data_IF_283101239636
#
_entry.id   IF_283101239636
#
_cell.length_a   1.000
_cell.length_b   1.000
_cell.length_c   1.000
_cell.angle_alpha   90.00
_cell.angle_beta   90.00
_cell.angle_gamma   90.00
#
_symmetry.space_group_name_H-M   'P 1'
#
loop_
_entity.id
_entity.type
_entity.pdbx_description
1 polymer ?
#
# COMPACT_ATOMS: atom_id res chain seq x y z
N UNK A 1 -14.45 -3.48 15.11
CA UNK A 1 -13.21 -4.40 14.12
C UNK A 1 -11.96 -3.38 13.74
N UNK A 2 -10.83 -3.37 13.74
CA UNK A 2 -10.00 -2.50 13.33
C UNK A 2 -9.71 -2.59 12.08
N UNK A 3 -9.62 -1.26 11.26
CA UNK A 3 -8.87 -1.19 9.59
C UNK A 3 -8.11 -1.82 9.05
N UNK A 4 -7.05 -1.73 9.91
CA UNK A 4 -5.71 -2.76 9.36
C UNK A 4 -4.38 -2.89 10.47
N UNK A 5 -4.18 -3.68 10.14
CA UNK A 5 -3.07 -4.18 11.45
C UNK A 5 -1.80 -3.65 10.42
N UNK A 6 -0.96 -3.20 11.64
CA UNK A 6 0.90 -2.42 11.30
C UNK A 6 1.05 -3.04 12.61
N UNK A 7 2.06 -4.40 11.84
CA UNK A 7 2.53 -5.20 13.11
C UNK A 7 4.43 -5.01 12.90
N UNK A 8 5.21 -4.97 13.85
CA UNK A 8 6.76 -5.19 13.47
C UNK A 8 6.90 -6.91 13.56
N UNK A 9 8.03 -6.98 12.80
CA UNK A 9 8.25 -8.52 12.48
C UNK A 9 8.72 -8.85 13.37
N UNK A 10 10.05 -8.37 14.76
CA UNK A 10 10.14 -8.32 16.18
C UNK A 10 9.87 -8.05 16.84
N UNK A 11 9.09 -8.69 17.44
CA UNK A 11 8.54 -8.51 18.80
C UNK A 11 9.12 -9.42 19.63
N UNK A 12 8.76 -8.24 20.95
CA UNK A 12 9.75 -8.76 22.60
C UNK A 12 9.19 -9.95 23.06
N UNK A 13 7.65 -10.73 22.67
CA UNK A 13 7.28 -11.61 23.18
C UNK A 13 7.17 -13.10 22.22
N UNK A 14 7.58 -12.99 21.03
CA UNK A 14 7.76 -13.51 19.84
C UNK A 14 8.03 -13.01 18.41
N UNK A 15 7.21 -13.54 17.01
CA UNK A 15 7.22 -12.57 16.45
C UNK A 15 6.11 -12.17 15.56
N UNK A 16 5.88 -11.13 14.89
CA UNK A 16 4.96 -10.97 14.02
C UNK A 16 4.55 -11.98 13.20
N UNK A 17 4.99 -12.84 12.81
CA UNK A 17 4.65 -13.72 11.77
C UNK A 17 3.74 -14.58 12.78
N UNK A 18 4.00 -15.09 13.94
CA UNK A 18 3.17 -16.17 15.38
C UNK A 18 1.56 -14.39 14.58
N UNK A 19 1.71 -13.77 15.34
CA UNK A 19 0.93 -13.05 15.12
C UNK A 19 0.05 -12.70 13.95
N UNK A 20 0.67 -12.80 12.74
CA UNK A 20 -0.71 -12.74 11.56
C UNK A 20 -0.82 -14.43 11.88
N UNK A 21 -0.65 -15.57 12.04
CA UNK A 21 -1.43 -16.39 12.02
C UNK A 21 -2.98 -16.44 13.23
N UNK A 22 -2.54 -15.88 13.83
CA UNK A 22 -3.47 -15.92 15.26
C UNK A 22 -4.88 -15.10 14.54
N UNK A 23 -4.07 -13.61 13.92
CA UNK A 23 -4.83 -13.15 13.38
C UNK A 23 -5.56 -13.70 12.01
N UNK A 24 -5.25 -14.28 11.00
CA UNK A 24 -5.45 -15.14 9.80
C UNK A 24 -6.58 -16.17 10.60
N UNK A 25 -6.23 -16.57 11.64
CA UNK A 25 -7.40 -17.74 12.38
C UNK A 25 -8.68 -17.37 12.78
N UNK A 26 -8.52 -16.05 12.94
CA UNK A 26 -9.75 -14.77 13.37
C UNK A 26 -10.27 -14.36 12.24
N UNK A 27 -9.26 -13.65 11.51
CA UNK A 27 -9.76 -12.79 10.50
C UNK A 27 -9.24 -13.20 9.42
N UNK A 28 -9.56 -13.52 8.02
CA UNK A 28 -8.46 -14.19 7.03
C UNK A 28 -8.85 -12.52 5.93
N UNK A 29 -9.00 -11.55 6.42
CA UNK A 29 -9.28 -10.58 5.00
C UNK A 29 -9.19 -8.93 5.35
N UNK A 30 -8.89 -8.76 7.25
CA UNK A 30 -7.80 -7.82 7.75
C UNK A 30 -7.02 -7.25 7.04
N UNK A 31 -6.37 -6.43 6.78
CA UNK A 31 -5.11 -6.07 6.24
C UNK A 31 -4.38 -6.07 6.69
N UNK A 32 -3.36 -6.75 7.11
CA UNK A 32 -1.79 -7.10 7.84
C UNK A 32 -0.64 -6.91 6.98
N UNK A 33 -0.05 -5.49 7.65
CA UNK A 33 0.91 -5.15 7.18
C UNK A 33 1.76 -4.93 8.20
N UNK A 34 2.87 -5.93 7.58
CA UNK A 34 4.43 -6.36 8.25
C UNK A 34 5.59 -5.74 7.70
N UNK A 35 5.61 -5.08 9.13
CA UNK A 35 7.21 -3.96 8.94
C UNK A 35 8.31 -4.10 9.58
N UNK A 36 9.76 -4.05 9.08
CA UNK A 36 10.65 -4.86 9.09
C UNK A 36 11.87 -4.03 8.93
N UNK A 37 12.81 -3.79 9.82
CA UNK A 37 14.47 -3.36 9.65
C UNK A 37 14.89 -4.00 8.78
N UNK A 38 14.88 -5.73 8.37
CA UNK A 38 15.24 -6.88 8.14
C UNK A 38 15.13 -6.37 6.30
N UNK A 39 16.31 -7.33 5.33
CA UNK A 39 16.06 -6.82 4.65
C UNK A 39 14.51 -8.09 3.68
N UNK A 40 13.96 -7.08 3.08
CA UNK A 40 12.57 -7.68 2.89
C UNK A 40 13.00 -9.21 2.10
N UNK A 41 13.86 -9.41 1.56
CA UNK A 41 13.65 -10.73 0.30
C UNK A 41 13.28 -11.59 1.39
N UNK A 42 14.37 -11.45 2.66
CA UNK A 42 14.20 -12.62 3.41
C UNK A 42 12.90 -13.20 4.38
N UNK A 43 11.79 -12.88 4.28
CA UNK A 43 10.57 -12.87 4.37
C UNK A 43 9.64 -12.70 4.16
N UNK A 44 9.48 -11.77 2.86
CA UNK A 44 8.36 -11.20 2.29
C UNK A 44 8.02 -12.38 1.74
N UNK A 45 8.04 -13.89 0.99
CA UNK A 45 7.60 -14.66 0.64
C UNK A 45 6.67 -15.51 1.73
N UNK A 46 7.83 -16.11 2.30
CA UNK A 46 6.99 -16.40 4.05
C UNK A 46 5.80 -15.76 4.41
N UNK A 47 6.27 -14.12 4.83
CA UNK A 47 4.72 -13.20 5.04
C UNK A 47 3.46 -14.00 4.29
N UNK A 48 3.78 -13.29 3.24
CA UNK A 48 2.87 -13.52 1.78
C UNK A 48 2.08 -14.55 1.80
N UNK A 49 2.67 -15.90 1.74
CA UNK A 49 2.15 -17.10 1.90
C UNK A 49 0.96 -17.20 3.22
N UNK A 50 1.76 -16.36 4.23
CA UNK A 50 1.03 -16.28 5.42
C UNK A 50 0.21 -15.69 5.29
N UNK A 51 -0.62 -14.89 4.40
CA UNK A 51 -1.41 -14.17 4.65
C UNK A 51 -1.55 -12.42 4.34
N UNK A 52 -0.16 -12.25 4.78
CA UNK A 52 0.54 -10.87 4.92
C UNK A 52 -0.30 -10.49 3.90
N UNK A 53 -0.46 -8.72 3.71
CA UNK A 53 -1.15 -8.20 2.62
C UNK A 53 0.10 -7.64 1.95
N UNK A 54 1.30 -6.61 2.67
CA UNK A 54 2.25 -6.10 2.57
C UNK A 54 3.50 -6.22 3.64
N UNK A 55 4.76 -6.05 2.83
CA UNK A 55 6.02 -5.94 3.77
C UNK A 55 6.34 -4.73 3.64
N UNK A 56 6.66 -4.14 4.46
CA UNK A 56 7.56 -2.95 4.02
C UNK A 56 8.80 -2.28 5.21
N UNK A 57 9.58 -1.57 4.43
CA UNK A 57 10.79 -1.32 5.32
C UNK A 57 10.28 -0.09 6.30
N UNK A 58 10.86 -0.23 7.88
CA UNK A 58 10.12 0.52 8.47
C UNK A 58 10.98 2.11 8.88
N UNK A 59 12.07 2.03 7.60
CA UNK A 59 12.73 3.42 7.37
C UNK A 59 11.96 4.24 6.84
N UNK A 60 11.17 3.66 5.78
CA UNK A 60 10.27 4.07 4.88
C UNK A 60 9.16 4.77 5.27
N UNK A 61 9.43 5.52 6.37
CA UNK A 61 8.16 6.10 7.21
C UNK A 61 6.84 6.65 6.76
N UNK A 62 7.15 7.54 5.96
CA UNK A 62 6.12 8.63 5.35
C UNK A 62 5.58 7.20 4.00
N UNK A 63 6.02 6.41 3.21
CA UNK A 63 5.11 5.24 2.81
C UNK A 63 4.67 4.45 3.32
N UNK A 64 4.67 4.34 4.71
CA UNK A 64 3.63 3.40 5.57
C UNK A 64 2.23 4.43 6.05
N UNK A 65 3.08 5.47 6.41
CA UNK A 65 1.99 6.13 6.68
C UNK A 65 0.53 6.64 5.70
N UNK A 66 1.26 6.80 4.21
CA UNK A 66 0.30 6.85 3.02
C UNK A 66 -0.10 5.67 2.52
N UNK A 67 0.23 4.45 3.06
CA UNK A 67 -0.49 3.11 3.10
C UNK A 67 -1.31 2.90 3.64
N UNK A 68 -0.76 2.91 4.82
CA UNK A 68 -1.69 2.64 6.47
C UNK A 68 -3.03 3.38 5.89
N UNK A 69 -3.17 4.72 5.60
CA UNK A 69 -4.20 5.65 4.94
C UNK A 69 -5.10 4.99 4.18
N UNK A 70 -4.29 4.77 3.30
CA UNK A 70 -4.88 3.93 2.36
C UNK A 70 -5.78 2.67 2.29
N UNK A 71 -5.23 1.89 3.35
CA UNK A 71 -5.88 0.71 3.66
C UNK A 71 -6.85 0.72 4.38
N UNK A 72 -7.18 1.45 5.44
CA UNK A 72 -8.17 2.22 6.15
C UNK A 72 -9.17 2.94 5.45
N UNK A 73 -8.72 4.00 4.99
CA UNK A 73 -9.85 4.51 3.50
C UNK A 73 -10.34 3.09 2.76
N UNK A 74 -10.19 2.05 2.36
CA UNK A 74 -10.42 1.87 1.47
C UNK A 74 -11.57 0.50 2.40
N UNK A 75 -11.45 -0.29 3.64
CA UNK A 75 -11.80 -0.68 4.39
C UNK A 75 -13.55 -0.06 4.93
N UNK A 76 -13.34 1.38 5.00
CA UNK A 76 -14.42 2.16 5.60
C UNK A 76 -15.24 2.32 4.15
N UNK A 77 -14.83 2.42 2.69
CA UNK A 77 -15.57 3.11 1.28
C UNK A 77 -16.32 2.21 0.56
N UNK A 78 -15.77 0.59 1.46
CA UNK A 78 -15.87 -0.88 0.44
C UNK A 78 -15.50 -0.88 -1.28
N UNK A 79 -15.04 0.16 -1.38
CA UNK A 79 -14.31 0.77 -2.89
C UNK A 79 -13.21 -0.36 -2.81
N UNK A 80 -12.68 -0.64 -4.14
CA UNK A 80 -11.51 -1.11 -4.37
C UNK A 80 -10.69 -0.03 -4.24
N UNK A 81 -9.58 -0.13 -3.96
CA UNK A 81 -8.43 1.19 -3.53
C UNK A 81 -8.76 2.01 -5.73
N UNK A 82 -8.32 3.10 -5.30
CA UNK A 82 -8.46 3.78 -6.52
C UNK A 82 -7.07 3.16 -7.55
N UNK A 83 -7.38 2.30 -8.90
CA UNK A 83 -6.38 2.17 -9.53
C UNK A 83 -5.45 2.65 -9.87
N UNK A 84 -5.60 4.31 -10.00
CA UNK A 84 -5.02 5.02 -10.31
C UNK A 84 -5.25 6.01 -9.73
N UNK A 85 -4.22 7.44 -8.78
CA UNK A 85 -4.49 8.50 -8.36
C UNK A 85 -4.89 9.13 -9.49
N UNK A 86 -6.02 9.93 -9.60
CA UNK A 86 -6.73 10.71 -10.62
C UNK A 86 -6.15 12.10 -10.51
N UNK A 87 -5.49 12.67 -11.95
CA UNK A 87 -5.12 14.28 -11.77
C UNK A 87 -5.14 14.94 -12.80
N UNK A 88 -5.68 16.04 -12.37
CA UNK A 88 -6.27 17.21 -13.27
C UNK A 88 -5.09 17.96 -13.78
N UNK A 89 -5.01 18.39 -15.59
CA UNK A 89 -3.64 19.04 -15.62
C UNK A 89 -4.50 19.99 -16.71
N UNK A 90 -4.31 20.88 -16.48
CA UNK A 90 -5.12 22.17 -17.79
C UNK A 90 -3.89 22.35 -18.01
N UNK A 91 -3.95 22.86 -19.67
CA UNK A 91 -2.95 23.21 -20.18
C UNK A 91 -3.37 24.00 -21.56
N UNK A 92 -2.91 25.21 -22.24
CA UNK A 92 -2.80 25.78 -23.06
C UNK A 92 -2.09 25.06 -24.22
N UNK A 93 -2.45 24.60 -25.65
CA UNK A 93 -2.62 23.76 -26.36
C UNK A 93 -0.82 23.82 -26.82
N UNK A 94 0.03 22.78 -26.08
CA UNK A 94 1.35 21.90 -26.25
C UNK A 94 1.08 20.42 -26.40
N UNK A 95 2.26 20.30 -27.67
CA UNK A 95 2.29 19.03 -27.98
C UNK A 95 3.01 18.30 -26.74
N UNK A 96 3.65 18.79 -25.81
CA UNK A 96 4.16 17.78 -24.76
C UNK A 96 3.45 16.94 -24.04
N UNK A 97 2.03 17.56 -23.38
CA UNK A 97 0.42 17.27 -22.51
C UNK A 97 0.77 15.37 -22.67
N UNK A 98 1.05 14.90 -23.86
CA UNK A 98 0.38 13.26 -24.16
C UNK A 98 1.81 12.81 -23.32
N UNK A 99 3.06 13.03 -23.57
CA UNK A 99 4.37 12.79 -23.24
C UNK A 99 4.32 12.82 -21.43
N UNK A 100 3.69 13.81 -21.05
CA UNK A 100 3.41 13.79 -19.67
C UNK A 100 2.78 12.97 -18.80
N UNK A 101 1.40 12.64 -19.54
CA UNK A 101 0.22 11.69 -19.29
C UNK A 101 1.24 10.80 -19.16
N UNK A 102 1.87 9.99 -20.55
CA UNK A 102 2.41 8.66 -20.75
C UNK A 102 3.60 8.28 -19.24
N UNK A 103 4.36 9.20 -18.91
CA UNK A 103 5.17 9.38 -17.14
C UNK A 103 4.45 9.34 -16.43
N UNK A 104 3.46 9.89 -16.21
CA UNK A 104 2.70 9.54 -15.12
C UNK A 104 2.39 8.47 -14.97
N UNK A 105 1.75 7.60 -16.21
CA UNK A 105 0.80 6.57 -16.00
C UNK A 105 1.81 5.27 -15.33
N UNK A 106 3.29 5.85 -16.14
CA UNK A 106 4.30 4.74 -15.15
C UNK A 106 4.49 4.99 -13.53
N UNK A 107 4.05 5.96 -13.52
CA UNK A 107 4.28 5.94 -11.52
C UNK A 107 2.55 6.30 -10.97
N UNK A 108 1.61 5.69 -11.71
CA UNK A 108 0.66 4.82 -11.10
C UNK A 108 -0.12 5.97 -11.12
N UNK A 109 -0.11 7.17 -11.85
CA UNK A 109 -1.23 8.54 -11.75
C UNK A 109 -1.76 8.27 -13.32
N UNK A 110 -3.32 8.42 -13.32
CA UNK A 110 -3.95 8.72 -14.32
C UNK A 110 -3.92 10.02 -14.56
N UNK A 111 -3.82 10.88 -15.78
CA UNK A 111 -3.48 12.39 -15.65
C UNK A 111 -4.92 12.50 -16.92
N UNK A 112 -5.95 13.55 -16.36
CA UNK A 112 -6.60 13.72 -17.08
C UNK A 112 -6.09 15.39 -18.18
N UNK A 113 -5.89 15.52 -18.91
CA UNK A 113 -5.33 16.30 -19.90
C UNK A 113 -6.81 17.75 -20.12
N UNK A 114 -6.89 19.03 -19.70
CA UNK A 114 -7.73 19.59 -20.16
C UNK A 114 -7.67 20.57 -21.07
N UNK A 115 -7.81 20.52 -22.21
CA UNK A 115 -7.06 22.05 -23.12
C UNK A 115 -8.18 23.29 -22.19
N UNK A 116 -7.26 24.62 -22.22
CA UNK A 116 -7.68 25.64 -22.06
C UNK A 116 -7.97 26.88 -22.98
#
# INVERSE_FOLDING_TARGET
>A
MPLVICCDLDLPDGSGMDFLDEVRATDKELPFILVSCHDKEDYEQEAKQRGATLCMDKMKGMLLQDMLVRYAYRQLSGEKAPTFHKLLFVHAEDTSAGVLRAAMLQKDFDLILIPS
#
